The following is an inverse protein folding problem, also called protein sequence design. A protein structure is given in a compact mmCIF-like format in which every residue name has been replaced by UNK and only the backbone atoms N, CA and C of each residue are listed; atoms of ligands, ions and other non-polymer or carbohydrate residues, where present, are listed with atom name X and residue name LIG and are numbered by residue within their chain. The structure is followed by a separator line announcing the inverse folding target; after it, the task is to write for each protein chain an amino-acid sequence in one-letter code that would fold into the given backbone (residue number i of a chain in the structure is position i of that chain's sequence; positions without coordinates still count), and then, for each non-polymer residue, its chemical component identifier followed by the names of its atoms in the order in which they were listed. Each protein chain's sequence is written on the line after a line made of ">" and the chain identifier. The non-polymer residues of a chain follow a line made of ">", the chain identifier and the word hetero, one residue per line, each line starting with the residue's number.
data_IF_449962471524
#
_entry.id   IF_449962471524
#
_cell.length_a   1.000
_cell.length_b   1.000
_cell.length_c   1.000
_cell.angle_alpha   90.00
_cell.angle_beta   90.00
_cell.angle_gamma   90.00
#
_symmetry.space_group_name_H-M   'P 1'
#
loop_
_entity.id
_entity.type
_entity.pdbx_description
1 polymer ?
#
# COMPACT_ATOMS: atom_id res chain seq x y z
N UNK A 1 -14.14 -80.16 25.84
CA UNK A 1 -13.69 -80.66 24.99
C UNK A 1 -15.02 -79.92 24.35
N UNK A 2 -14.56 -79.18 23.01
CA UNK A 2 -13.88 -78.57 22.39
C UNK A 2 -13.32 -77.71 21.95
N UNK A 3 -12.95 -76.86 21.56
CA UNK A 3 -12.10 -77.36 19.73
C UNK A 3 -11.45 -75.46 19.49
N UNK A 4 -10.11 -75.67 19.30
CA UNK A 4 -9.67 -73.99 18.56
C UNK A 4 -9.66 -73.43 17.36
N UNK A 5 -10.41 -72.91 17.33
CA UNK A 5 -10.53 -72.33 15.58
C UNK A 5 -10.43 -70.89 15.59
N UNK A 6 -10.21 -69.86 16.58
CA UNK A 6 -10.07 -68.33 16.19
C UNK A 6 -9.08 -67.74 16.23
N UNK A 7 -8.13 -67.54 15.65
CA UNK A 7 -6.99 -66.73 16.05
C UNK A 7 -5.85 -66.68 14.59
N UNK A 8 -6.83 -66.80 13.76
CA UNK A 8 -5.74 -66.89 12.33
C UNK A 8 -6.81 -66.07 11.10
N UNK A 9 -7.19 -64.27 11.64
CA UNK A 9 -7.22 -63.68 10.46
C UNK A 9 -6.99 -62.15 11.08
N UNK A 10 -6.44 -61.58 11.79
CA UNK A 10 -6.25 -60.30 12.56
C UNK A 10 -4.67 -60.15 12.00
N UNK A 11 -4.18 -60.21 11.44
CA UNK A 11 -2.28 -59.93 10.82
C UNK A 11 -2.47 -59.10 9.20
N UNK A 12 -3.48 -59.40 8.73
CA UNK A 12 -2.97 -58.98 7.17
C UNK A 12 -3.68 -57.52 7.17
N UNK A 13 -4.14 -56.73 7.67
CA UNK A 13 -5.04 -55.58 7.66
C UNK A 13 -4.20 -55.00 7.94
N UNK A 14 -3.14 -54.74 9.34
CA UNK A 14 -2.70 -53.86 9.59
C UNK A 14 -1.37 -53.23 8.75
N UNK A 15 -0.58 -54.31 8.39
CA UNK A 15 0.45 -53.65 7.42
C UNK A 15 0.22 -53.23 5.95
N UNK A 16 -0.41 -53.10 5.25
CA UNK A 16 -1.25 -51.85 4.44
C UNK A 16 -1.81 -51.02 5.01
N UNK A 17 -2.51 -50.65 6.10
CA UNK A 17 -2.77 -49.45 6.46
C UNK A 17 -1.47 -48.57 7.01
N UNK A 18 -0.12 -48.82 7.30
CA UNK A 18 1.02 -48.03 7.61
C UNK A 18 2.18 -48.18 6.43
N UNK A 19 1.75 -48.70 5.51
CA UNK A 19 2.04 -48.42 4.02
C UNK A 19 1.62 -46.92 3.16
N UNK A 20 0.22 -47.12 3.47
CA UNK A 20 -0.44 -45.60 2.32
C UNK A 20 -0.24 -44.74 3.65
N UNK A 21 0.19 -44.65 4.90
CA UNK A 21 0.12 -43.35 5.31
C UNK A 21 1.19 -42.99 5.59
N UNK A 22 2.19 -43.55 5.21
CA UNK A 22 4.21 -43.25 5.10
C UNK A 22 4.09 -42.06 3.41
N UNK A 23 3.38 -42.79 2.17
CA UNK A 23 3.41 -42.10 1.31
C UNK A 23 2.81 -40.96 0.82
N UNK A 24 1.86 -40.35 1.93
CA UNK A 24 1.15 -38.85 2.00
C UNK A 24 1.90 -37.54 2.46
N UNK A 25 2.96 -38.24 3.41
CA UNK A 25 4.11 -37.04 4.03
C UNK A 25 4.96 -36.69 2.61
N UNK A 26 5.23 -37.20 1.87
CA UNK A 26 6.32 -37.01 1.36
C UNK A 26 6.15 -35.73 0.17
N UNK A 27 4.64 -35.35 -0.15
CA UNK A 27 4.00 -34.47 -1.31
C UNK A 27 3.63 -33.33 -0.87
N UNK A 28 4.28 -32.26 0.08
CA UNK A 28 3.82 -30.74 0.31
C UNK A 28 5.15 -30.26 1.12
N UNK A 29 6.58 -30.09 -0.02
CA UNK A 29 7.21 -29.06 -0.01
C UNK A 29 7.27 -28.88 -1.45
N UNK A 30 5.74 -27.80 -1.69
CA UNK A 30 5.82 -27.19 -3.22
C UNK A 30 6.51 -25.89 -2.73
N UNK A 31 8.13 -26.02 -3.36
CA UNK A 31 8.74 -24.91 -3.50
C UNK A 31 7.99 -23.63 -3.75
N UNK A 32 8.34 -22.76 -2.70
CA UNK A 32 8.32 -21.54 -3.15
C UNK A 32 9.59 -21.48 -3.99
N UNK A 33 9.11 -20.91 -5.21
CA UNK A 33 9.84 -20.68 -6.07
C UNK A 33 10.21 -18.95 -6.04
N UNK A 34 11.13 -19.01 -5.14
CA UNK A 34 11.72 -17.59 -5.13
C UNK A 34 12.08 -16.90 -6.82
N UNK A 35 11.21 -15.91 -7.33
CA UNK A 35 11.34 -15.71 -8.63
C UNK A 35 12.67 -14.87 -8.46
N UNK A 36 13.70 -15.23 -8.81
CA UNK A 36 15.01 -15.31 -9.09
C UNK A 36 15.15 -14.05 -9.98
N UNK A 37 15.51 -12.94 -9.49
CA UNK A 37 15.31 -11.41 -10.27
C UNK A 37 16.69 -11.92 -11.29
N UNK A 38 16.43 -11.63 -11.82
CA UNK A 38 17.02 -11.67 -13.37
C UNK A 38 17.69 -10.79 -14.01
N UNK A 39 18.72 -10.58 -12.95
CA UNK A 39 20.03 -9.12 -13.09
C UNK A 39 20.78 -9.35 -14.58
N UNK A 40 21.06 -8.80 -15.50
CA UNK A 40 21.98 -8.91 -16.65
C UNK A 40 23.46 -8.34 -15.35
N UNK A 41 24.60 -8.96 -16.24
CA UNK A 41 25.91 -8.51 -15.29
C UNK A 41 26.15 -7.32 -15.37
N UNK A 42 25.89 -6.08 -16.20
CA UNK A 42 26.10 -4.65 -16.00
C UNK A 42 25.30 -4.41 -14.81
N UNK A 43 24.37 -4.42 -14.35
CA UNK A 43 23.24 -4.31 -13.39
C UNK A 43 23.54 -5.04 -12.20
N UNK A 44 24.53 -6.02 -12.06
CA UNK A 44 25.42 -6.58 -10.87
C UNK A 44 26.54 -6.11 -10.69
N UNK A 45 26.87 -5.81 -11.57
CA UNK A 45 28.22 -4.82 -11.32
C UNK A 45 28.04 -3.34 -10.70
N UNK A 46 27.33 -2.47 -11.32
CA UNK A 46 26.74 -1.35 -11.14
C UNK A 46 26.47 -1.34 -9.79
N UNK A 47 25.63 -2.43 -9.45
CA UNK A 47 24.64 -2.67 -7.30
C UNK A 47 26.23 -3.16 -6.48
N UNK A 48 27.14 -4.16 -7.16
CA UNK A 48 28.43 -3.89 -6.07
C UNK A 48 29.19 -2.75 -6.13
N UNK A 49 28.77 -2.04 -6.92
CA UNK A 49 29.47 -0.55 -6.72
C UNK A 49 29.00 0.81 -6.13
N UNK A 50 27.42 0.31 -6.25
CA UNK A 50 26.72 1.05 -5.23
C UNK A 50 26.18 0.41 -3.99
N UNK A 51 26.78 0.40 -2.85
CA UNK A 51 25.95 -0.84 -1.90
C UNK A 51 25.22 -0.06 -0.87
N UNK A 52 25.17 1.20 -0.90
CA UNK A 52 24.11 1.99 -0.44
C UNK A 52 23.79 2.94 -1.44
N UNK A 53 21.84 2.92 -1.17
CA UNK A 53 21.52 4.50 -2.11
C UNK A 53 20.59 5.48 -1.17
N UNK A 54 21.39 6.26 -1.42
CA UNK A 54 20.38 7.42 -0.60
C UNK A 54 18.41 8.12 -1.22
N UNK A 55 17.84 7.31 -0.04
CA UNK A 55 16.33 7.23 -0.22
C UNK A 55 15.58 8.04 0.64
N UNK A 56 15.27 9.25 -0.61
CA UNK A 56 13.92 9.93 0.22
C UNK A 56 12.86 9.65 0.68
N UNK A 57 12.68 10.28 1.92
CA UNK A 57 11.66 9.96 3.05
C UNK A 57 10.68 10.49 3.22
N UNK A 58 9.16 11.14 3.18
CA UNK A 58 8.60 12.02 3.80
C UNK A 58 8.17 11.99 5.08
N UNK A 59 8.71 12.62 5.97
CA UNK A 59 9.07 12.17 7.12
C UNK A 59 7.85 11.39 8.29
N UNK A 60 5.91 12.37 7.19
CA UNK A 60 4.96 12.09 8.87
C UNK A 60 4.01 12.34 7.37
N UNK A 61 3.58 10.92 6.43
CA UNK A 61 2.82 10.64 5.49
C UNK A 61 2.30 9.88 5.84
N UNK A 62 2.00 8.80 6.83
CA UNK A 62 1.75 7.45 7.15
C UNK A 62 0.09 7.07 6.24
N UNK A 63 -0.29 6.08 6.15
CA UNK A 63 0.48 4.97 6.20
C UNK A 63 1.38 4.69 5.40
N UNK A 64 1.71 5.42 4.05
CA UNK A 64 2.41 5.42 2.76
C UNK A 64 4.34 5.48 3.60
N UNK A 65 4.72 6.13 4.02
CA UNK A 65 6.03 6.52 4.39
C UNK A 65 6.05 7.30 6.34
N UNK A 66 6.70 7.15 6.35
CA UNK A 66 7.52 7.82 7.74
C UNK A 66 8.52 7.73 8.39
N UNK A 67 9.26 8.83 8.83
CA UNK A 67 10.48 8.46 9.53
C UNK A 67 9.75 8.87 11.30
N UNK A 68 10.48 7.24 12.06
CA UNK A 68 10.43 7.66 13.45
C UNK A 68 11.30 8.71 14.06
N UNK A 69 10.89 8.70 15.87
CA UNK A 69 12.19 10.05 16.04
C UNK A 69 13.40 9.08 16.42
N UNK A 70 13.82 7.99 15.90
CA UNK A 70 15.14 6.77 16.08
C UNK A 70 15.27 7.00 14.37
N UNK A 71 14.95 7.79 13.37
CA UNK A 71 15.20 7.85 11.64
C UNK A 71 15.09 6.63 11.29
N UNK A 72 14.23 5.23 11.98
CA UNK A 72 13.60 4.20 11.01
C UNK A 72 12.40 4.64 10.35
N UNK A 73 12.64 4.25 8.86
CA UNK A 73 11.07 4.41 8.34
C UNK A 73 10.35 3.33 8.92
N UNK A 74 9.24 4.19 8.46
CA UNK A 74 7.85 3.33 8.68
C UNK A 74 7.00 3.49 7.68
N UNK A 75 5.94 2.77 7.44
CA UNK A 75 4.56 2.27 6.36
C UNK A 75 5.45 1.60 5.55
N UNK A 76 4.20 1.60 4.23
CA UNK A 76 4.12 0.61 2.96
C UNK A 76 5.53 0.49 2.16
N UNK A 77 5.86 2.09 2.13
CA UNK A 77 7.22 2.11 1.53
C UNK A 77 8.48 1.47 1.90
N UNK A 78 8.34 1.31 3.49
CA UNK A 78 9.56 1.06 4.56
C UNK A 78 10.08 -0.48 4.32
N UNK A 79 7.94 -1.34 4.23
CA UNK A 79 7.90 -2.73 4.26
C UNK A 79 9.22 -3.20 2.49
N UNK A 80 8.59 -2.46 1.50
CA UNK A 80 8.67 -2.65 -0.11
C UNK A 80 10.65 -2.04 -0.13
N UNK A 81 11.27 -0.99 0.89
CA UNK A 81 12.27 -0.88 0.82
C UNK A 81 12.85 -2.30 1.23
N UNK A 82 13.03 -2.60 2.64
CA UNK A 82 13.47 -4.16 3.32
C UNK A 82 13.21 -4.86 2.33
N UNK A 83 12.23 -5.67 1.26
CA UNK A 83 12.38 -6.48 0.58
C UNK A 83 13.19 -5.88 -0.69
N UNK A 84 13.48 -4.69 -1.30
CA UNK A 84 14.48 -4.71 -2.19
C UNK A 84 15.61 -4.69 -1.35
N UNK A 85 15.99 -4.32 -0.43
CA UNK A 85 17.48 -4.35 0.04
C UNK A 85 17.53 -6.39 0.20
N UNK A 86 17.04 -6.95 0.44
CA UNK A 86 17.50 -8.27 0.89
C UNK A 86 17.25 -8.68 -0.83
N UNK A 87 16.72 -8.47 -1.35
CA UNK A 87 16.51 -9.00 -3.12
C UNK A 87 17.86 -8.61 -3.83
N UNK A 88 18.12 -7.23 -3.78
CA UNK A 88 18.86 -6.60 -4.29
C UNK A 88 20.55 -6.74 -3.76
N UNK A 89 20.89 -6.61 -2.48
CA UNK A 89 22.04 -6.60 -1.86
C UNK A 89 22.70 -5.58 -1.72
N UNK A 90 21.87 -4.53 -1.30
CA UNK A 90 22.29 -3.00 -1.54
C UNK A 90 21.13 -2.68 0.25
N UNK A 91 21.29 -0.87 0.86
CA UNK A 91 21.11 -0.85 1.85
C UNK A 91 20.59 0.45 1.47
N UNK A 92 19.18 0.65 1.88
CA UNK A 92 18.62 2.69 1.57
C UNK A 92 19.15 3.18 3.33
N UNK A 93 19.59 4.39 2.57
CA UNK A 93 20.10 5.19 3.71
C UNK A 93 18.96 6.29 3.33
N UNK A 94 18.12 6.60 4.69
CA UNK A 94 16.90 7.56 4.92
C UNK A 94 17.34 8.97 5.03
N UNK A 95 16.67 10.02 3.98
CA UNK A 95 16.81 10.92 4.03
C UNK A 95 15.84 11.49 4.25
N UNK A 96 15.72 12.95 5.09
CA UNK A 96 14.02 13.04 5.35
C UNK A 96 14.15 14.31 4.15
N UNK A 97 12.62 14.26 3.44
CA UNK A 97 12.79 15.19 2.39
C UNK A 97 11.13 16.21 2.86
N UNK A 98 11.27 17.26 2.09
CA UNK A 98 9.87 17.80 2.06
C UNK A 98 8.59 16.75 1.30
N UNK A 99 7.65 17.25 1.82
CA UNK A 99 6.67 16.53 1.14
C UNK A 99 6.30 17.31 -0.46
N UNK A 100 6.50 18.93 -0.13
CA UNK A 100 6.42 19.29 -1.46
C UNK A 100 7.62 20.07 -1.94
N UNK A 101 8.55 19.81 -3.43
CA UNK A 101 8.94 20.41 -4.38
C UNK A 101 10.14 19.01 -4.08
N UNK A 102 9.73 17.60 -3.68
CA UNK A 102 10.41 16.54 -3.78
C UNK A 102 11.40 16.32 -5.06
N UNK A 103 11.23 16.95 -6.36
CA UNK A 103 11.88 16.56 -7.78
C UNK A 103 13.31 17.43 -7.36
N UNK A 104 13.18 18.42 -6.39
CA UNK A 104 14.39 19.13 -6.78
C UNK A 104 15.50 18.43 -5.97
N UNK A 105 15.37 17.92 -4.73
CA UNK A 105 16.80 16.88 -4.34
C UNK A 105 17.24 16.19 -5.53
N UNK A 106 16.33 15.69 -6.31
CA UNK A 106 16.59 14.27 -7.39
C UNK A 106 17.42 15.40 -8.47
N UNK A 107 16.90 16.25 -8.89
CA UNK A 107 17.57 17.20 -9.73
C UNK A 107 19.06 17.41 -9.77
N UNK A 108 19.36 18.00 -8.10
CA UNK A 108 20.40 18.15 -7.83
C UNK A 108 21.61 16.75 -7.62
N UNK A 109 21.01 15.73 -8.02
CA UNK A 109 21.79 14.42 -7.48
C UNK A 109 21.76 14.30 -6.15
N UNK A 110 21.49 14.87 -5.05
CA UNK A 110 21.01 14.45 -3.70
C UNK A 110 20.64 13.37 -3.17
N UNK A 111 19.90 12.63 -3.63
CA UNK A 111 19.16 11.67 -3.87
C UNK A 111 19.10 10.72 -4.96
N UNK A 112 18.63 9.18 -4.65
CA UNK A 112 19.33 7.80 -5.71
C UNK A 112 17.52 7.81 -5.88
N UNK A 113 16.40 7.41 -4.80
CA UNK A 113 15.74 6.78 -4.80
C UNK A 113 13.95 6.88 -3.85
N UNK A 114 12.91 7.56 -4.18
CA UNK A 114 12.14 7.19 -3.42
C UNK A 114 10.95 6.12 -4.00
N UNK A 115 10.41 6.31 -2.98
CA UNK A 115 9.17 4.89 -2.95
C UNK A 115 8.08 5.38 -3.42
N UNK A 116 7.80 6.50 -3.22
CA UNK A 116 6.11 6.83 -3.05
C UNK A 116 6.03 8.16 -3.61
N UNK A 117 6.99 8.21 -4.52
CA UNK A 117 6.60 9.39 -5.66
C UNK A 117 5.75 9.12 -6.61
N UNK A 118 4.98 10.13 -6.41
CA UNK A 118 3.69 10.32 -7.85
C UNK A 118 4.31 10.42 -9.20
N UNK A 119 4.15 10.30 -9.94
CA UNK A 119 3.94 10.24 -11.41
C UNK A 119 3.04 11.56 -11.87
N UNK A 120 4.27 12.39 -12.37
CA UNK A 120 3.38 13.49 -12.78
C UNK A 120 4.56 14.26 -13.92
N UNK A 121 4.07 15.17 -15.03
CA UNK A 121 4.94 16.25 -15.80
C UNK A 121 5.77 16.76 -14.73
N UNK A 122 5.88 16.97 -14.02
CA UNK A 122 6.67 17.67 -13.37
C UNK A 122 7.97 17.03 -12.76
N UNK A 123 7.59 15.83 -11.85
CA UNK A 123 8.21 14.90 -11.41
C UNK A 123 9.19 14.32 -12.71
N UNK A 124 9.00 13.94 -13.44
CA UNK A 124 9.30 13.75 -14.97
C UNK A 124 10.07 14.45 -15.50
N UNK A 125 10.54 15.48 -15.18
CA UNK A 125 11.91 16.22 -15.23
C UNK A 125 12.73 15.91 -14.84
N UNK A 126 13.08 15.35 -13.40
CA UNK A 126 13.93 15.12 -12.92
C UNK A 126 14.27 13.77 -12.53
N UNK A 127 12.90 12.60 -12.92
CA UNK A 127 12.97 11.57 -11.79
C UNK A 127 12.79 10.31 -13.08
N UNK A 128 13.06 9.02 -13.10
CA UNK A 128 12.44 7.93 -13.70
C UNK A 128 11.73 7.52 -12.77
N UNK A 129 10.74 6.59 -13.46
CA UNK A 129 9.41 6.06 -12.92
C UNK A 129 9.27 4.68 -13.06
N UNK A 130 9.15 3.48 -12.12
CA UNK A 130 9.02 2.28 -12.61
C UNK A 130 7.41 1.84 -13.05
N UNK A 131 6.88 1.19 -13.52
CA UNK A 131 5.69 0.33 -13.76
C UNK A 131 5.45 0.63 -11.50
N UNK A 132 4.04 1.64 -11.50
CA UNK A 132 3.68 1.56 -10.30
C UNK A 132 3.76 0.05 -10.01
N UNK A 133 4.13 0.00 -8.24
CA UNK A 133 3.91 -1.47 -6.89
C UNK A 133 2.93 -1.32 -6.30
N UNK A 134 1.97 -0.21 -6.22
CA UNK A 134 1.14 -0.29 -5.41
C UNK A 134 0.00 1.00 -6.40
N UNK A 135 -1.38 0.44 -6.24
CA UNK A 135 -2.63 1.23 -6.71
C UNK A 135 -3.36 1.57 -5.82
N UNK A 136 -3.61 2.94 -5.58
CA UNK A 136 -4.42 3.45 -4.38
C UNK A 136 -5.75 3.67 -4.76
N UNK A 137 -6.89 3.48 -4.35
CA UNK A 137 -8.37 3.59 -4.33
C UNK A 137 -8.58 4.79 -3.84
N UNK A 138 -9.41 5.43 -4.47
CA UNK A 138 -9.91 6.93 -4.19
C UNK A 138 -11.42 6.43 -3.91
N UNK A 139 -11.63 7.32 -2.93
CA UNK A 139 -13.14 6.82 -1.95
C UNK A 139 -13.70 8.01 -1.52
N UNK A 140 -15.22 7.85 -1.34
CA UNK A 140 -15.85 9.11 -0.50
C UNK A 140 -16.11 8.71 0.79
N UNK A 141 -15.36 9.32 1.82
CA UNK A 141 -15.98 8.80 2.82
C UNK A 141 -17.15 9.99 3.53
N UNK A 142 -17.94 9.25 3.96
CA UNK A 142 -19.29 10.13 4.78
C UNK A 142 -19.67 10.03 5.97
N UNK A 143 -20.79 10.55 6.66
CA UNK A 143 -21.20 10.31 7.61
C UNK A 143 -21.92 8.50 7.77
N UNK A 144 -22.37 8.16 8.74
CA UNK A 144 -22.55 6.81 9.03
C UNK A 144 -24.00 6.80 8.92
N UNK A 145 -24.74 8.12 8.91
CA UNK A 145 -26.01 8.36 8.29
C UNK A 145 -26.39 8.88 7.61
N UNK A 146 -25.83 9.21 6.39
CA UNK A 146 -25.83 9.50 4.94
C UNK A 146 -26.08 8.59 4.70
N UNK A 147 -26.91 8.84 3.51
CA UNK A 147 -27.50 7.73 1.93
C UNK A 147 -26.58 6.92 1.46
N UNK A 148 -25.82 6.09 1.15
CA UNK A 148 -25.51 4.92 0.47
C UNK A 148 -25.03 5.86 -1.14
N UNK A 149 -24.14 5.58 -1.44
CA UNK A 149 -23.67 6.57 -3.00
C UNK A 149 -22.63 5.74 -4.16
N UNK A 150 -23.34 5.45 -5.27
CA UNK A 150 -22.60 5.02 -6.09
C UNK A 150 -21.04 5.38 -6.70
N UNK A 151 -20.85 6.66 -6.14
CA UNK A 151 -19.92 7.55 -6.59
C UNK A 151 -19.39 9.38 -6.92
N UNK A 152 -18.62 9.16 -7.35
CA UNK A 152 -18.41 11.05 -7.96
C UNK A 152 -20.82 11.72 -8.27
N UNK A 153 -20.94 10.78 -9.50
CA UNK A 153 -22.00 11.60 -9.76
C UNK A 153 -22.81 11.78 -8.67
N UNK A 154 -23.37 10.76 -7.66
CA UNK A 154 -24.20 10.95 -6.66
C UNK A 154 -23.90 12.54 -5.40
N UNK A 155 -22.71 12.94 -6.15
CA UNK A 155 -22.36 14.12 -5.04
C UNK A 155 -22.63 15.31 -5.94
N UNK A 156 -23.23 15.61 -6.79
CA UNK A 156 -23.42 17.02 -7.59
C UNK A 156 -23.83 17.67 -6.61
N UNK A 157 -23.68 19.00 -6.64
CA UNK A 157 -23.99 20.14 -6.00
C UNK A 157 -23.82 19.92 -4.15
N UNK A 158 -23.38 19.02 -4.53
CA UNK A 158 -22.38 18.84 -2.72
C UNK A 158 -21.00 19.45 -2.74
N UNK A 159 -20.67 19.49 -1.19
CA UNK A 159 -19.41 20.42 -0.71
C UNK A 159 -18.28 18.79 -0.74
N UNK A 160 -17.79 18.89 -1.18
CA UNK A 160 -16.59 17.54 -1.20
C UNK A 160 -15.49 17.69 -0.88
N UNK A 161 -14.75 17.65 0.63
CA UNK A 161 -13.05 18.04 0.68
C UNK A 161 -12.43 17.42 -0.10
N UNK A 162 -10.94 17.74 -0.72
CA UNK A 162 -9.87 16.54 -0.85
C UNK A 162 -8.98 17.41 -0.34
N UNK A 163 -7.62 16.28 -0.38
CA UNK A 163 -6.43 16.60 0.42
C UNK A 163 -5.19 16.39 -0.76
N UNK A 164 -4.75 18.24 -0.62
CA UNK A 164 -4.12 18.51 -1.76
C UNK A 164 -4.58 18.94 -3.00
N UNK A 165 -3.46 19.79 -4.07
CA UNK A 165 -4.02 20.21 -5.26
C UNK A 165 -4.27 18.53 -6.25
N UNK A 166 -3.45 17.78 -6.18
CA UNK A 166 -3.69 16.40 -7.20
C UNK A 166 -5.15 15.93 -6.85
N UNK A 167 -5.54 15.63 -5.30
CA UNK A 167 -7.07 15.04 -5.85
C UNK A 167 -7.90 15.83 -5.92
N UNK A 168 -7.59 17.43 -5.49
CA UNK A 168 -8.66 18.71 -5.98
C UNK A 168 -9.13 18.58 -7.54
N UNK A 169 -7.88 18.36 -8.60
CA UNK A 169 -7.75 18.17 -9.68
C UNK A 169 -8.40 17.33 -10.25
N UNK A 170 -8.40 15.86 -9.75
CA UNK A 170 -9.21 14.95 -10.39
C UNK A 170 -10.48 14.93 -9.67
N UNK A 171 -11.24 15.56 -8.69
CA UNK A 171 -11.82 15.96 -8.21
C UNK A 171 -12.83 17.11 -9.27
N UNK A 172 -12.36 17.43 -9.59
CA UNK A 172 -13.03 18.98 -10.56
C UNK A 172 -12.50 18.20 -11.98
N UNK A 173 -11.87 17.84 -12.43
CA UNK A 173 -11.40 16.61 -13.85
C UNK A 173 -12.67 16.27 -13.80
N UNK A 174 -13.13 15.12 -12.88
CA UNK A 174 -13.86 13.89 -13.19
C UNK A 174 -15.21 14.45 -12.71
N UNK A 175 -15.86 15.52 -12.26
CA UNK A 175 -17.28 15.97 -11.59
C UNK A 175 -16.91 17.52 -11.08
N UNK A 176 -16.86 18.55 -12.64
CA UNK A 176 -16.64 19.78 -12.36
C UNK A 176 -18.31 20.15 -11.44
N UNK A 177 -19.26 19.61 -11.52
CA UNK A 177 -20.27 20.07 -10.71
C UNK A 177 -20.74 19.90 -8.98
N UNK A 178 -19.50 19.29 -8.58
CA UNK A 178 -19.01 19.31 -7.33
C UNK A 178 -18.83 20.47 -7.04
N UNK A 179 -18.94 21.17 -5.67
CA UNK A 179 -18.36 22.11 -4.66
C UNK A 179 -17.00 21.63 -4.13
N UNK A 180 -15.93 21.69 -4.34
CA UNK A 180 -14.56 21.27 -4.34
C UNK A 180 -14.29 22.32 -2.96
N UNK A 181 -13.91 21.27 -1.86
CA UNK A 181 -13.46 22.43 -0.66
C UNK A 181 -11.87 21.79 -0.37
N UNK A 182 -10.98 22.35 -0.35
CA UNK A 182 -9.84 22.34 -0.07
C UNK A 182 -9.22 22.06 1.44
N UNK A 183 -9.05 20.96 2.02
CA UNK A 183 -8.44 20.71 2.98
C UNK A 183 -6.38 20.32 2.87
N UNK A 184 -6.02 21.17 4.10
CA UNK A 184 -4.86 20.89 4.49
C UNK A 184 -3.99 19.57 4.49
N UNK A 185 -4.89 18.74 5.13
CA UNK A 185 -4.75 17.01 5.61
C UNK A 185 -5.84 16.69 5.99
N UNK A 186 -5.59 14.88 6.07
CA UNK A 186 -6.78 14.27 5.89
C UNK A 186 -7.54 14.13 7.03
N UNK A 187 -6.91 14.64 8.16
CA UNK A 187 -7.57 15.04 9.67
C UNK A 187 -8.56 15.92 9.41
N UNK A 188 -8.10 17.38 8.73
CA UNK A 188 -8.60 18.19 8.96
C UNK A 188 -9.94 17.72 8.04
N UNK A 189 -10.04 17.45 6.74
CA UNK A 189 -10.90 17.28 5.79
C UNK A 189 -12.22 15.95 6.88
N UNK A 190 -11.65 14.81 7.51
CA UNK A 190 -12.44 14.26 8.49
C UNK A 190 -13.07 15.14 9.59
N UNK A 191 -12.39 16.06 10.06
CA UNK A 191 -13.03 16.60 11.06
C UNK A 191 -14.07 17.93 10.00
N UNK A 192 -13.74 18.41 9.52
CA UNK A 192 -14.62 18.88 8.10
C UNK A 192 -16.30 18.44 7.97
N UNK A 193 -16.27 17.15 7.62
CA UNK A 193 -16.86 16.17 8.00
C UNK A 193 -18.13 15.66 9.27
N UNK A 194 -17.23 15.94 10.14
CA UNK A 194 -18.15 15.67 11.33
C UNK A 194 -18.67 17.08 11.98
N UNK A 195 -18.34 17.93 11.38
CA UNK A 195 -18.70 19.29 11.86
C UNK A 195 -20.23 19.26 10.66
N UNK A 196 -20.31 18.76 9.86
CA UNK A 196 -21.04 18.97 9.00
C UNK A 196 -20.64 20.34 7.74
N UNK A 197 -19.52 20.43 8.11
CA UNK A 197 -19.33 21.55 7.04
C UNK A 197 -18.99 21.15 4.94
N UNK A 198 -18.63 19.99 5.23
CA UNK A 198 -18.55 19.36 3.89
C UNK A 198 -19.71 18.19 3.90
N UNK A 199 -19.81 17.32 2.48
CA UNK A 199 -20.74 16.31 2.65
C UNK A 199 -20.62 14.85 2.61
N UNK A 200 -19.00 15.05 2.20
CA UNK A 200 -18.73 13.77 1.87
C UNK A 200 -16.60 14.75 1.71
N UNK A 201 -15.74 13.36 2.39
CA UNK A 201 -14.59 13.22 1.80
C UNK A 201 -13.92 12.37 0.62
N UNK A 202 -13.22 13.23 -0.16
CA UNK A 202 -12.85 12.15 -1.40
C UNK A 202 -11.48 12.28 -1.32
N UNK A 203 -10.57 10.86 -1.33
CA UNK A 203 -9.48 10.22 -0.31
C UNK A 203 -9.00 9.03 -0.54
N UNK A 204 -7.78 8.94 -0.80
CA UNK A 204 -7.19 7.15 -0.46
C UNK A 204 -7.83 6.48 0.53
N UNK A 205 -8.26 5.62 0.02
CA UNK A 205 -8.88 4.47 1.09
C UNK A 205 -7.81 4.41 2.26
N UNK A 206 -6.63 4.18 2.17
CA UNK A 206 -5.52 4.09 3.39
C UNK A 206 -4.90 4.67 4.58
N UNK A 207 -5.12 6.07 3.51
CA UNK A 207 -5.00 7.68 4.22
C UNK A 207 -6.35 8.16 5.44
N UNK A 208 -7.30 7.67 4.51
CA UNK A 208 -8.86 8.36 4.98
C UNK A 208 -8.99 7.46 6.68
N UNK A 209 -8.60 5.93 6.47
CA UNK A 209 -8.91 4.91 7.02
C UNK A 209 -8.22 4.88 8.16
N UNK A 210 -6.33 4.68 7.90
CA UNK A 210 -5.38 5.23 8.79
C UNK A 210 -5.81 6.36 9.85
N UNK A 211 -6.08 7.23 9.45
CA UNK A 211 -6.45 8.46 10.29
C UNK A 211 -8.06 8.53 11.02
N UNK A 212 -9.31 7.88 10.62
CA UNK A 212 -10.21 7.31 11.42
C UNK A 212 -10.07 6.40 12.46
N UNK A 213 -9.12 5.66 11.72
CA UNK A 213 -8.47 4.47 13.63
C UNK A 213 -7.93 5.07 14.46
N UNK A 214 -7.08 6.09 13.93
CA UNK A 214 -5.41 6.51 15.00
C UNK A 214 -6.57 7.68 16.05
N UNK A 215 -8.18 8.10 15.59
CA UNK A 215 -8.78 9.06 16.11
C UNK A 215 -9.36 8.64 16.74
N UNK A 216 -10.40 7.33 16.60
CA UNK A 216 -11.52 6.58 16.62
C UNK A 216 -12.48 7.82 16.36
N UNK A 217 -12.69 7.89 15.26
CA UNK A 217 -14.19 8.43 14.34
C UNK A 217 -15.00 6.99 13.88
N UNK A 218 -15.77 6.32 14.68
CA UNK A 218 -16.22 5.29 14.17
C UNK A 218 -17.99 5.80 13.54
N UNK A 219 -18.08 7.34 13.51
CA UNK A 219 -19.36 7.68 12.67
C UNK A 219 -19.36 7.57 10.97
N UNK A 220 -17.74 7.79 10.60
CA UNK A 220 -17.81 8.05 9.32
C UNK A 220 -17.05 6.60 8.84
N UNK A 221 -17.78 6.64 7.38
CA UNK A 221 -17.44 5.29 7.28
C UNK A 221 -17.63 5.51 5.65
N UNK A 222 -16.73 4.72 4.94
CA UNK A 222 -16.58 4.89 3.08
C UNK A 222 -18.08 4.34 2.46
N UNK A 223 -18.61 5.39 2.00
CA UNK A 223 -19.81 5.20 1.53
C UNK A 223 -20.05 4.80 -0.17
N UNK A 224 -18.93 5.36 -0.36
CA UNK A 224 -18.87 5.22 -2.28
C UNK A 224 -17.23 5.19 -2.73
N UNK A 225 -17.34 3.85 -3.73
CA UNK A 225 -16.08 3.44 -4.61
C UNK A 225 -15.92 4.39 -5.72
N UNK A 226 -14.78 4.88 -6.20
CA UNK A 226 -14.93 5.81 -7.35
C UNK A 226 -13.74 4.60 -8.29
N UNK A 227 -14.08 4.79 -9.44
CA UNK A 227 -12.83 3.98 -10.52
C UNK A 227 -11.55 4.93 -10.20
N UNK A 228 -11.68 6.04 -10.03
CA UNK A 228 -10.57 6.53 -10.04
C UNK A 228 -9.16 6.08 -8.98
N UNK A 229 -7.99 6.34 -9.62
CA UNK A 229 -7.02 5.64 -8.59
C UNK A 229 -6.09 6.40 -8.77
N UNK A 230 -4.79 6.06 -7.56
CA UNK A 230 -3.61 6.91 -8.04
C UNK A 230 -2.27 5.88 -7.96
N UNK A 231 -1.35 5.91 -8.65
CA UNK A 231 -0.48 4.78 -8.99
C UNK A 231 0.73 5.13 -7.84
#
# INVERSE_FOLDING_TARGET
>A
MPSHTFRRFLFPALRTMLGSFLFVLTFSFAAFSETELLLSPDEKLWLAQHPELRLGVIASRLPFEALSSERKQEGIASDYANWLEKTLGIRFVAHPVPDTGLHLPFGEGKLDVHLSAVDTPESRKTMLFTRPYLELPLVLFMMNDAPFVNGLQDMKGKRVAAVGERLLDILKDTSPEIRAVEARTTREALEMLERRQVDAVFEILDAGTHVIRLNNIPQVIVAGVTPSRLP
#
